data_IF_187695949559
#
_entry.id   IF_187695949559
#
_cell.length_a   1.000
_cell.length_b   1.000
_cell.length_c   1.000
_cell.angle_alpha   90.00
_cell.angle_beta   90.00
_cell.angle_gamma   90.00
#
_symmetry.space_group_name_H-M   'P 1'
#
loop_
_entity.id
_entity.type
_entity.pdbx_description
1 polymer ?
#
# COMPACT_ATOMS: atom_id res chain seq x y z
N UNK A 1 -6.05 -13.87 -0.15
CA UNK A 1 -5.73 -13.77 0.74
C UNK A 1 -5.86 -14.41 1.92
N UNK A 2 -6.92 -15.88 1.69
CA UNK A 2 -7.48 -16.84 2.86
C UNK A 2 -6.26 -16.87 3.83
N UNK A 3 -6.59 -16.85 4.85
CA UNK A 3 -6.03 -16.99 6.47
C UNK A 3 -5.24 -15.80 7.61
N UNK A 4 -5.20 -14.96 6.09
CA UNK A 4 -5.17 -13.35 6.88
C UNK A 4 -6.12 -12.52 7.84
N UNK A 5 -5.64 -12.46 8.75
CA UNK A 5 -6.46 -11.19 10.09
C UNK A 5 -6.20 -9.74 9.85
N UNK A 6 -7.35 -8.77 9.96
CA UNK A 6 -7.11 -7.75 10.00
C UNK A 6 -7.35 -7.40 11.56
N UNK A 7 -6.66 -6.41 11.82
CA UNK A 7 -6.58 -5.63 13.14
C UNK A 7 -6.98 -4.38 13.40
N UNK A 8 -8.30 -3.95 13.96
CA UNK A 8 -8.06 -2.61 13.69
C UNK A 8 -8.08 -1.89 15.29
N UNK A 9 -7.11 -1.09 15.87
CA UNK A 9 -6.41 -0.99 17.01
C UNK A 9 -7.12 0.37 17.40
N UNK A 10 -7.54 0.90 18.36
CA UNK A 10 -8.29 2.49 18.66
C UNK A 10 -6.55 3.07 19.40
N UNK A 11 -6.60 4.09 18.44
CA UNK A 11 -5.21 5.08 18.60
C UNK A 11 -5.06 5.59 20.40
N UNK A 12 -6.15 5.84 20.84
CA UNK A 12 -5.97 6.34 22.57
C UNK A 12 -6.09 5.18 23.08
N UNK A 13 -7.13 4.19 23.51
CA UNK A 13 -6.94 3.44 23.97
C UNK A 13 -6.37 1.74 24.03
N UNK A 14 -5.97 1.87 23.10
CA UNK A 14 -4.85 0.51 22.58
C UNK A 14 -5.74 -1.17 22.46
N UNK A 15 -6.98 -0.66 22.51
CA UNK A 15 -8.07 -1.91 22.20
C UNK A 15 -8.13 -2.02 20.54
N UNK A 16 -7.60 -3.54 20.78
CA UNK A 16 -7.92 -4.28 19.48
C UNK A 16 -9.25 -5.16 19.08
N UNK A 17 -9.57 -4.81 18.27
CA UNK A 17 -10.66 -5.73 17.29
C UNK A 17 -10.06 -6.60 16.31
N UNK A 18 -10.48 -8.02 16.32
CA UNK A 18 -9.54 -8.48 15.17
C UNK A 18 -10.70 -9.36 14.61
N UNK A 19 -10.61 -9.39 13.13
CA UNK A 19 -11.44 -9.64 11.62
C UNK A 19 -10.66 -10.40 11.34
N UNK A 20 -10.95 -12.09 10.35
CA UNK A 20 -10.63 -12.69 9.65
C UNK A 20 -11.19 -12.49 8.11
N UNK A 21 -10.03 -12.53 7.47
CA UNK A 21 -10.58 -12.08 5.76
C UNK A 21 -11.41 -13.28 5.01
N UNK A 22 -12.37 -13.23 4.69
CA UNK A 22 -12.94 -14.57 3.95
C UNK A 22 -12.57 -14.71 2.45
N UNK A 23 -12.60 -15.36 2.12
CA UNK A 23 -11.91 -16.16 0.84
C UNK A 23 -12.26 -15.11 -0.50
N UNK A 24 -13.02 -14.71 -0.45
CA UNK A 24 -13.34 -13.44 -1.47
C UNK A 24 -11.98 -12.75 -0.92
N UNK A 25 -11.45 -12.36 0.08
CA UNK A 25 -10.66 -11.07 0.72
C UNK A 25 -11.45 -10.25 1.53
N UNK A 26 -12.95 -10.12 1.84
CA UNK A 26 -13.61 -9.41 2.39
C UNK A 26 -13.37 -9.40 3.90
N UNK A 27 -13.69 -8.72 4.52
CA UNK A 27 -13.54 -8.26 6.34
C UNK A 27 -15.07 -7.64 6.72
N UNK A 28 -15.42 -7.45 7.55
CA UNK A 28 -16.28 -6.85 7.87
C UNK A 28 -15.86 -6.58 9.50
N UNK A 29 -15.88 -5.52 9.86
CA UNK A 29 -16.00 -5.08 11.58
C UNK A 29 -17.49 -4.63 12.09
N UNK A 30 -18.10 -5.17 12.59
CA UNK A 30 -19.40 -4.44 13.51
C UNK A 30 -19.05 -3.86 14.70
N UNK A 31 -20.25 -2.91 15.03
CA UNK A 31 -20.25 -2.43 16.05
C UNK A 31 -19.02 -1.85 17.07
N UNK A 32 -18.56 -1.16 15.72
CA UNK A 32 -17.13 -0.46 16.41
C UNK A 32 -17.72 1.25 16.59
N UNK A 33 -17.18 1.71 18.12
CA UNK A 33 -17.45 2.85 18.32
C UNK A 33 -17.24 4.05 17.49
N UNK A 34 -18.31 4.74 17.27
CA UNK A 34 -17.72 5.72 16.27
C UNK A 34 -17.26 7.48 16.92
N UNK A 35 -16.69 8.16 15.87
CA UNK A 35 -15.92 9.36 16.71
C UNK A 35 -14.34 8.99 17.25
N UNK A 36 -13.88 7.86 16.72
CA UNK A 36 -12.66 7.71 17.19
C UNK A 36 -11.54 7.32 16.33
N UNK A 37 -10.29 7.68 16.75
CA UNK A 37 -9.22 7.21 15.39
C UNK A 37 -8.93 5.67 15.57
N UNK A 38 -8.69 5.46 14.34
CA UNK A 38 -8.33 3.89 14.75
C UNK A 38 -7.20 3.66 13.48
N UNK A 39 -6.09 2.76 13.86
CA UNK A 39 -5.18 1.93 12.63
C UNK A 39 -5.53 0.76 12.19
N UNK A 40 -5.61 0.59 11.06
CA UNK A 40 -6.21 -0.84 10.44
C UNK A 40 -4.84 -1.77 10.13
N UNK A 41 -4.30 -2.85 10.67
CA UNK A 41 -3.27 -3.22 10.02
C UNK A 41 -3.55 -4.87 9.89
N UNK A 42 -2.71 -5.70 9.33
CA UNK A 42 -2.65 -6.70 8.77
C UNK A 42 -2.04 -7.51 10.06
N UNK A 43 -2.70 -8.59 11.20
CA UNK A 43 -2.10 -9.46 12.01
C UNK A 43 -0.94 -10.63 11.37
N UNK A 44 -0.93 -11.05 10.40
CA UNK A 44 -0.05 -12.07 10.03
C UNK A 44 0.96 -11.43 8.92
N UNK A 45 1.93 -11.76 8.64
CA UNK A 45 3.06 -11.18 8.14
C UNK A 45 2.48 -11.86 6.54
N UNK A 46 3.08 -10.72 5.69
CA UNK A 46 2.84 -10.78 4.20
C UNK A 46 4.03 -12.04 3.62
N UNK A 47 3.52 -13.03 3.22
CA UNK A 47 4.76 -13.92 2.33
C UNK A 47 5.75 -13.01 1.78
N UNK A 48 6.86 -13.56 1.83
CA UNK A 48 7.71 -12.84 1.42
C UNK A 48 7.87 -12.83 0.12
N UNK A 49 7.96 -11.22 -0.69
CA UNK A 49 8.19 -11.22 -1.78
C UNK A 49 9.54 -11.09 -2.60
N UNK A 50 9.79 -11.24 -3.67
CA UNK A 50 11.22 -11.83 -4.35
C UNK A 50 10.84 -9.98 -5.18
N UNK A 51 11.30 -9.52 -4.68
CA UNK A 51 11.58 -8.02 -5.08
C UNK A 51 12.25 -8.05 -6.32
N UNK A 52 13.41 -8.40 -6.33
CA UNK A 52 14.47 -8.91 -7.38
C UNK A 52 13.90 -9.24 -8.84
N UNK A 53 12.84 -10.08 -8.45
CA UNK A 53 11.35 -10.75 -9.73
C UNK A 53 10.91 -9.50 -10.31
N UNK A 54 10.17 -9.16 -9.08
CA UNK A 54 8.68 -8.00 -8.95
C UNK A 54 9.20 -6.47 -10.24
N UNK A 55 10.72 -6.28 -10.08
CA UNK A 55 11.06 -4.95 -10.50
C UNK A 55 11.43 -4.99 -11.48
N UNK A 56 11.52 -4.06 -12.91
CA UNK A 56 11.70 -4.56 -14.14
C UNK A 56 12.13 -2.79 -14.88
N UNK A 57 12.94 -3.03 -16.44
CA UNK A 57 12.86 -1.79 -16.72
C UNK A 57 11.79 -1.08 -17.37
N UNK A 58 10.73 -2.03 -17.40
CA UNK A 58 9.14 -0.91 -17.37
C UNK A 58 8.78 -0.47 -16.67
N UNK A 59 8.75 -0.40 -15.04
CA UNK A 59 8.58 0.15 -14.18
C UNK A 59 9.34 1.60 -14.15
N UNK A 60 10.84 1.55 -14.34
CA UNK A 60 10.95 2.90 -15.01
C UNK A 60 10.71 3.74 -16.19
N UNK A 61 10.30 3.24 -17.11
CA UNK A 61 9.74 3.73 -17.96
C UNK A 61 8.24 4.46 -17.81
N UNK A 62 7.68 3.38 -16.80
CA UNK A 62 6.36 4.06 -16.65
C UNK A 62 6.28 5.22 -15.22
N UNK A 63 7.29 5.40 -14.57
CA UNK A 63 7.67 6.35 -13.91
C UNK A 63 8.10 7.68 -14.99
N UNK A 64 8.83 7.41 -15.60
CA UNK A 64 9.24 8.54 -16.71
C UNK A 64 8.16 9.11 -16.99
N UNK A 65 7.02 8.16 -18.20
CA UNK A 65 6.37 8.66 -18.59
C UNK A 65 4.69 9.81 -17.44
N UNK A 66 5.30 9.06 -16.19
CA UNK A 66 4.65 10.19 -15.70
C UNK A 66 4.87 11.77 -15.20
N UNK A 67 6.66 11.77 -14.90
CA UNK A 67 7.12 12.58 -14.35
C UNK A 67 6.78 13.45 -15.42
N UNK A 68 7.21 13.15 -16.92
CA UNK A 68 6.94 13.77 -18.03
C UNK A 68 5.41 14.21 -18.58
N UNK A 69 4.55 13.82 -17.60
CA UNK A 69 3.08 13.88 -18.13
C UNK A 69 2.34 13.25 -19.13
N UNK A 70 3.29 12.55 -19.51
CA UNK A 70 2.60 11.23 -20.52
C UNK A 70 1.37 10.59 -20.98
N UNK A 71 1.50 9.69 -19.46
CA UNK A 71 0.71 9.06 -18.95
C UNK A 71 0.59 9.23 -17.30
N UNK A 72 -0.30 9.36 -16.84
CA UNK A 72 -0.12 9.32 -15.30
C UNK A 72 -0.23 7.53 -14.32
N UNK A 73 -0.15 7.67 -13.59
CA UNK A 73 -0.16 6.57 -12.91
C UNK A 73 -1.37 6.69 -12.01
N UNK A 74 -1.82 5.61 -12.22
CA UNK A 74 -2.92 5.06 -10.85
C UNK A 74 -2.34 5.41 -9.50
N UNK A 75 -3.21 5.52 -8.54
CA UNK A 75 -2.72 5.89 -7.06
C UNK A 75 -1.76 4.88 -6.67
N UNK A 76 -2.24 3.66 -6.91
CA UNK A 76 -1.07 2.52 -6.30
C UNK A 76 0.10 2.65 -6.62
N UNK A 77 0.26 2.67 -7.81
CA UNK A 77 1.69 2.67 -8.99
C UNK A 77 2.26 4.34 -8.75
N UNK A 78 1.35 5.18 -7.97
CA UNK A 78 2.27 6.29 -7.34
C UNK A 78 2.68 5.71 -6.06
N UNK A 79 2.08 5.38 -5.52
CA UNK A 79 2.76 4.66 -3.98
C UNK A 79 3.64 4.03 -4.19
N UNK A 80 4.10 3.37 -5.41
CA UNK A 80 5.20 2.23 -5.62
C UNK A 80 6.24 3.48 -6.41
N UNK A 81 5.90 4.02 -6.93
CA UNK A 81 7.09 5.36 -7.83
C UNK A 81 7.32 5.82 -6.81
N UNK A 82 7.06 6.57 -5.64
CA UNK A 82 7.47 7.41 -4.74
C UNK A 82 8.11 6.45 -3.21
N UNK A 83 9.44 6.37 -3.70
CA UNK A 83 10.83 5.39 -3.13
C UNK A 83 11.29 6.59 -1.97
N UNK A 84 11.34 7.55 -2.23
CA UNK A 84 11.40 8.35 -0.83
C UNK A 84 10.48 8.59 0.07
N UNK A 85 9.44 8.21 -0.33
CA UNK A 85 8.05 9.14 0.90
C UNK A 85 8.19 9.96 0.78
N UNK A 86 7.90 10.94 -0.19
CA UNK A 86 8.27 12.26 -0.44
C UNK A 86 6.96 12.78 -0.49
N UNK A 87 5.55 11.89 -0.99
CA UNK A 87 4.56 12.30 -1.09
C UNK A 87 3.81 12.96 -2.62
N UNK A 88 4.88 12.58 -3.16
CA UNK A 88 5.49 13.01 -5.07
C UNK A 88 5.98 11.88 -5.65
N UNK A 89 5.78 11.66 -7.06
CA UNK A 89 6.80 10.92 -7.71
C UNK A 89 7.63 11.95 -8.49
N UNK A 90 9.08 11.74 -8.44
CA UNK A 90 9.90 12.66 -8.75
C UNK A 90 11.25 12.53 -9.34
N UNK A 91 11.76 12.75 -10.15
CA UNK A 91 13.42 12.30 -11.32
C UNK A 91 14.08 11.98 -9.93
N UNK A 92 13.96 12.44 -8.56
CA UNK A 92 14.88 11.76 -7.70
C UNK A 92 13.98 9.68 -7.34
N UNK A 93 12.98 9.95 -7.18
CA UNK A 93 12.76 8.66 -7.85
C UNK A 93 13.12 7.86 -8.58
N UNK A 94 12.93 8.00 -9.90
CA UNK A 94 13.63 7.98 -10.88
C UNK A 94 15.04 6.89 -10.70
N UNK A 95 15.78 8.24 -10.10
CA UNK A 95 17.27 7.54 -9.70
C UNK A 95 17.41 6.82 -8.65
N UNK A 96 16.61 6.49 -7.57
CA UNK A 96 16.87 5.42 -6.66
C UNK A 96 16.02 3.98 -7.05
N UNK A 97 14.89 4.12 -8.18
CA UNK A 97 15.11 2.64 -8.58
C UNK A 97 15.56 2.51 -9.53
N UNK A 98 16.92 3.40 -10.54
CA UNK A 98 17.96 3.28 -11.37
C UNK A 98 18.98 2.31 -10.54
N UNK A 99 19.38 2.94 -9.58
CA UNK A 99 20.42 2.50 -8.27
C UNK A 99 20.10 0.63 -7.68
N UNK A 100 18.93 0.56 -7.52
CA UNK A 100 18.27 -0.51 -7.46
C UNK A 100 18.47 -1.62 -8.50
N UNK A 101 18.72 -1.13 -9.52
CA UNK A 101 18.65 -1.97 -10.56
C UNK A 101 19.79 -2.52 -11.49
N UNK A 102 20.52 -1.71 -10.92
CA UNK A 102 22.14 -1.98 -10.78
C UNK A 102 22.60 -2.38 -10.19
N UNK A 103 22.22 -2.83 -8.62
CA UNK A 103 22.45 -3.68 -7.91
C UNK A 103 23.80 -2.35 -6.83
N UNK A 104 23.12 -0.93 -7.12
CA UNK A 104 24.00 -0.60 -5.69
C UNK A 104 23.21 0.00 -4.62
N UNK A 105 21.74 -0.02 -4.66
CA UNK A 105 21.09 -0.70 -3.39
C UNK A 105 20.75 -1.72 -3.28
N UNK A 106 20.42 -2.12 -1.96
CA UNK A 106 20.03 -3.17 -1.77
C UNK A 106 18.66 -3.19 -1.38
N UNK A 107 18.29 -2.27 -0.42
CA UNK A 107 16.49 -2.47 0.35
C UNK A 107 15.92 -0.83 -0.40
N UNK A 108 15.15 -0.89 -1.15
CA UNK A 108 14.47 0.16 -1.52
C UNK A 108 13.05 0.55 -0.79
N UNK A 109 12.85 -0.36 0.45
CA UNK A 109 11.90 -0.38 1.48
C UNK A 109 11.10 -1.21 0.89
N UNK A 110 10.63 -2.39 1.74
CA UNK A 110 8.70 -2.87 1.04
C UNK A 110 7.80 -2.47 2.19
N UNK A 111 7.59 -1.01 1.48
CA UNK A 111 6.04 -0.84 2.00
C UNK A 111 4.77 -1.32 2.04
N UNK A 112 4.56 -2.66 2.54
CA UNK A 112 3.67 -3.21 2.48
C UNK A 112 1.74 -2.98 3.54
N UNK A 113 1.65 -3.18 1.97
CA UNK A 113 0.52 -2.97 1.94
C UNK A 113 -0.16 -1.04 2.01
N UNK A 114 -1.47 -0.08 1.27
CA UNK A 114 -1.41 0.56 1.03
C UNK A 114 -3.42 0.60 1.34
N UNK A 115 -4.19 1.03 2.18
CA UNK A 115 -4.99 1.31 1.99
C UNK A 115 -6.59 1.98 1.30
N UNK A 116 -7.13 1.45 0.40
CA UNK A 116 -8.10 2.24 -0.43
C UNK A 116 -9.36 2.33 0.13
N UNK A 117 -10.45 3.53 0.19
CA UNK A 117 -11.65 3.60 0.32
C UNK A 117 -12.12 3.66 -1.57
N UNK A 118 -12.52 2.65 -1.67
CA UNK A 118 -13.43 2.47 -3.37
C UNK A 118 -12.11 2.39 -4.04
N UNK A 119 -11.40 1.82 -4.45
CA UNK A 119 -9.95 2.26 -5.29
C UNK A 119 -9.73 3.49 -5.42
N UNK A 120 -9.71 4.72 -4.65
CA UNK A 120 -9.66 5.94 -4.94
C UNK A 120 -9.08 6.72 -3.61
N UNK A 121 -8.96 6.29 -2.82
CA UNK A 121 -8.66 7.25 -1.39
C UNK A 121 -7.93 6.44 -0.47
N UNK A 122 -6.04 6.91 -0.83
CA UNK A 122 -5.57 6.01 0.02
C UNK A 122 -5.35 6.82 1.24
N UNK A 123 -5.01 5.81 2.25
CA UNK A 123 -4.93 6.21 3.58
C UNK A 123 -3.21 6.10 4.03
N UNK A 124 -3.19 7.43 4.45
CA UNK A 124 -1.35 7.19 4.70
C UNK A 124 -1.30 6.39 6.32
N UNK A 125 -0.37 5.40 6.46
CA UNK A 125 0.13 4.60 7.81
C UNK A 125 -1.59 3.96 7.99
N UNK A 126 -2.32 3.35 7.32
CA UNK A 126 -3.54 3.02 7.74
C UNK A 126 -4.25 3.74 8.94
N UNK A 127 -4.18 4.71 9.14
CA UNK A 127 -4.56 5.44 9.84
C UNK A 127 -6.18 5.85 9.48
N UNK A 128 -7.00 5.76 9.89
CA UNK A 128 -8.41 6.24 9.71
C UNK A 128 -9.06 7.18 10.59
N UNK A 129 -8.65 8.67 9.97
CA UNK A 129 -9.03 9.87 11.06
C UNK A 129 -10.69 9.64 11.32
N UNK A 130 -11.37 9.58 12.31
CA UNK A 130 -12.15 10.09 12.29
C UNK A 130 -13.61 8.76 12.17
N UNK A 131 -13.96 7.45 12.66
CA UNK A 131 -15.03 6.92 11.99
C UNK A 131 -16.13 6.83 12.57
N UNK A 132 -16.75 7.96 11.55
CA UNK A 132 -18.08 8.77 11.60
C UNK A 132 -19.37 7.87 10.53
N UNK A 133 -18.41 7.09 9.56
CA UNK A 133 -19.73 6.65 8.87
C UNK A 133 -19.12 5.20 8.20
N UNK A 134 -20.34 4.36 7.70
CA UNK A 134 -19.76 3.07 7.38
C UNK A 134 -18.29 3.06 6.18
N UNK A 135 -17.16 2.20 6.25
CA UNK A 135 -16.14 2.45 5.54
C UNK A 135 -16.30 1.29 4.22
N UNK A 136 -17.45 1.00 4.10
CA UNK A 136 -17.40 -0.39 3.15
C UNK A 136 -16.85 -0.21 1.44
N UNK A 137 -16.00 -1.14 1.19
CA UNK A 137 -15.19 -0.83 -0.18
C UNK A 137 -13.95 -0.77 0.50
N UNK A 138 -13.80 -0.75 1.56
CA UNK A 138 -12.27 -0.06 2.40
C UNK A 138 -11.31 -1.37 2.00
N UNK A 139 -10.64 -1.52 1.14
CA UNK A 139 -9.43 -2.13 1.13
C UNK A 139 -7.62 -2.08 1.04
N UNK A 140 -7.24 -3.26 1.15
CA UNK A 140 -5.75 -3.66 1.24
C UNK A 140 -5.38 -3.63 -0.26
N UNK A 141 -4.62 -3.05 -0.31
CA UNK A 141 -4.30 -3.19 -1.57
C UNK A 141 -2.39 -2.67 -1.60
N UNK A 142 -2.31 -4.20 -2.52
CA UNK A 142 -0.25 -4.41 -2.09
C UNK A 142 0.53 -3.23 -3.20
N UNK A 143 1.00 -2.81 -2.16
CA UNK A 143 2.49 -2.31 -3.41
C UNK A 143 3.37 -2.71 -2.83
N UNK A 144 3.92 -3.17 -4.25
CA UNK A 144 5.63 -3.40 -4.07
C UNK A 144 6.29 -1.70 -4.82
N UNK A 145 7.48 -1.54 -3.57
CA UNK A 145 7.87 -0.06 -3.57
C UNK A 145 8.93 -0.67 -4.89
N UNK A 146 8.82 0.67 -6.36
CA UNK A 146 9.47 0.26 -7.40
C UNK A 146 8.89 -0.39 -8.59
N UNK A 147 7.60 -1.00 -8.16
CA UNK A 147 6.59 -2.49 -8.82
C UNK A 147 5.43 -1.12 -9.33
N UNK A 148 5.37 -0.35 -10.37
CA UNK A 148 4.50 0.41 -10.93
C UNK A 148 3.76 -0.47 -11.41
N UNK A 149 4.08 -1.31 -12.60
CA UNK A 149 3.11 -2.14 -13.56
C UNK A 149 2.62 -3.62 -12.81
N UNK A 150 2.66 -3.80 -11.54
CA UNK A 150 2.06 -4.74 -10.53
C UNK A 150 2.33 -5.74 -10.77
N UNK A 151 3.48 -6.40 -11.24
CA UNK A 151 4.10 -7.42 -12.00
C UNK A 151 4.09 -8.33 -11.06
N UNK A 152 4.88 -7.82 -9.93
CA UNK A 152 5.29 -8.38 -8.38
C UNK A 152 3.97 -8.94 -7.53
N UNK A 153 2.54 -8.17 -7.73
CA UNK A 153 1.84 -8.03 -6.78
C UNK A 153 1.14 -9.25 -6.84
N UNK A 154 0.68 -10.24 -5.95
CA UNK A 154 -0.09 -11.43 -5.53
C UNK A 154 -1.37 -11.62 -5.74
#
# INVERSE_FOLDING_TARGET
MSGQIVVLTDTLSGQKIEQSIDSSGVFLFQNVPTGRTYQLSLKNALPPIDTLRAISVLDLVKISHHILAIRPLNQAAQHAADLNESFGVTTFDLVLLMQFLQGKRNNIGIKRSSLLLNGTTAYSHNIIPNFSSSLWGLEFVYVIKGDVDGSGCP
#
